data_IF_300716298822
#
_entry.id   IF_300716298822
#
_cell.length_a   1.000
_cell.length_b   1.000
_cell.length_c   1.000
_cell.angle_alpha   90.00
_cell.angle_beta   90.00
_cell.angle_gamma   90.00
#
_symmetry.space_group_name_H-M   'P 1'
#
loop_
_entity.id
_entity.type
_entity.pdbx_description
1 polymer ?
#
# COMPACT_ATOMS: atom_id res chain seq x y z
N UNK A 1 -12.47 15.69 23.31
CA UNK A 1 -11.22 15.26 22.73
C UNK A 1 -11.14 14.25 21.71
N UNK A 2 -11.59 14.74 20.34
CA UNK A 2 -11.27 13.33 19.83
C UNK A 2 -10.36 12.78 19.45
N UNK A 3 -10.63 11.14 19.66
CA UNK A 3 -10.00 10.17 19.75
C UNK A 3 -9.37 9.84 18.63
N UNK A 4 -8.00 9.66 18.10
CA UNK A 4 -7.50 9.37 16.98
C UNK A 4 -6.50 8.31 16.93
N UNK A 5 -6.62 7.24 15.88
CA UNK A 5 -6.01 6.38 15.82
C UNK A 5 -4.73 6.69 14.52
N UNK A 6 -3.89 6.23 14.64
CA UNK A 6 -2.61 5.52 13.65
C UNK A 6 -3.13 4.28 13.04
N UNK A 7 -3.37 3.97 11.69
CA UNK A 7 -3.18 3.31 10.84
C UNK A 7 -1.90 2.70 10.23
N UNK A 8 -2.13 1.29 9.91
CA UNK A 8 -0.77 1.01 8.94
C UNK A 8 -1.17 -0.61 8.13
N UNK A 9 -1.62 -0.42 7.32
CA UNK A 9 -1.84 -1.43 6.27
C UNK A 9 -0.66 -1.71 5.49
N UNK A 10 -0.30 -3.28 5.07
CA UNK A 10 0.62 -3.81 4.32
C UNK A 10 -0.25 -4.62 3.24
N UNK A 11 -0.47 -4.74 1.87
CA UNK A 11 -0.80 -5.94 0.96
C UNK A 11 0.61 -6.35 0.76
N UNK A 12 -0.10 -8.26 1.21
CA UNK A 12 1.26 -8.83 0.34
C UNK A 12 0.42 -10.37 0.26
N UNK A 13 1.29 -11.38 -0.59
CA UNK A 13 2.81 -11.46 -0.06
C UNK A 13 3.47 -10.63 -0.91
N UNK A 14 4.51 -9.93 -0.97
CA UNK A 14 5.30 -9.42 -1.55
C UNK A 14 6.41 -9.83 -2.66
N UNK A 15 7.62 -10.57 -1.85
CA UNK A 15 8.39 -11.29 -2.64
C UNK A 15 7.80 -12.15 -3.13
N UNK A 16 7.09 -13.45 -2.64
CA UNK A 16 6.54 -14.82 -3.11
C UNK A 16 5.99 -14.74 -4.51
N UNK A 17 5.26 -13.44 -4.55
CA UNK A 17 4.03 -12.50 -5.33
C UNK A 17 5.15 -12.49 -6.72
N UNK A 18 5.54 -11.40 -6.67
CA UNK A 18 6.28 -11.27 -7.74
C UNK A 18 7.30 -12.23 -8.21
N UNK A 19 8.37 -12.82 -7.14
CA UNK A 19 8.82 -14.08 -7.81
C UNK A 19 8.35 -15.39 -8.32
N UNK A 20 6.84 -15.43 -8.27
CA UNK A 20 6.45 -16.72 -9.31
C UNK A 20 6.60 -16.42 -10.59
N UNK A 21 6.64 -14.84 -11.24
CA UNK A 21 6.64 -14.82 -12.18
C UNK A 21 8.16 -15.11 -13.29
N UNK A 22 8.10 -15.69 -14.24
CA UNK A 22 9.09 -16.29 -15.23
C UNK A 22 9.51 -15.45 -15.74
N UNK A 23 9.24 -14.16 -16.54
CA UNK A 23 9.81 -13.37 -16.84
C UNK A 23 10.09 -11.89 -16.92
N UNK A 24 10.67 -11.28 -17.09
CA UNK A 24 10.83 -9.79 -16.39
C UNK A 24 9.62 -9.07 -16.71
N UNK A 25 9.28 -9.20 -17.91
CA UNK A 25 7.22 -9.26 -18.02
C UNK A 25 6.43 -9.14 -16.90
N UNK A 26 6.33 -10.41 -16.63
CA UNK A 26 5.65 -10.85 -15.30
C UNK A 26 6.14 -10.27 -13.59
N UNK A 27 7.06 -10.08 -14.14
CA UNK A 27 7.76 -9.23 -12.69
C UNK A 27 7.21 -8.00 -12.58
N UNK A 28 7.00 -7.58 -13.74
CA UNK A 28 6.85 -5.67 -13.64
C UNK A 28 5.46 -5.50 -13.68
N UNK A 29 4.38 -6.56 -14.55
CA UNK A 29 3.14 -6.97 -14.33
C UNK A 29 2.73 -7.07 -12.54
N UNK A 30 3.78 -7.95 -12.10
CA UNK A 30 3.13 -7.95 -10.53
C UNK A 30 3.63 -6.62 -9.65
N UNK A 31 4.54 -6.38 -10.03
CA UNK A 31 5.03 -4.74 -9.31
C UNK A 31 3.71 -3.96 -9.25
N UNK A 32 3.13 -3.65 -10.72
CA UNK A 32 1.93 -2.96 -11.62
C UNK A 32 0.51 -3.26 -10.78
N UNK A 33 0.57 -4.12 -10.70
CA UNK A 33 -0.92 -4.98 -9.83
C UNK A 33 -0.39 -4.44 -8.32
N UNK A 34 0.02 -5.43 -8.06
CA UNK A 34 0.50 -4.82 -6.30
C UNK A 34 0.47 -3.02 -6.02
N UNK A 35 1.04 -2.44 -6.82
CA UNK A 35 0.41 -0.92 -6.74
C UNK A 35 -0.83 -0.75 -7.28
N UNK A 36 -1.38 -0.90 -7.47
CA UNK A 36 -2.73 -0.67 -8.00
C UNK A 36 -4.01 -1.22 -7.26
N UNK A 37 -3.58 -2.66 -6.42
CA UNK A 37 -4.23 -2.99 -5.29
C UNK A 37 -4.21 -1.67 -4.08
N UNK A 38 -3.10 -1.78 -3.85
CA UNK A 38 -2.35 -0.41 -2.96
C UNK A 38 -3.33 0.65 -3.42
N UNK A 39 -3.63 1.58 -4.36
CA UNK A 39 -3.88 2.50 -4.79
C UNK A 39 -5.84 2.40 -4.06
N UNK A 40 -6.51 1.07 -4.42
CA UNK A 40 -7.70 0.77 -4.61
C UNK A 40 -7.78 0.95 -3.03
N UNK A 41 -7.33 0.14 -2.52
CA UNK A 41 -7.21 -0.04 -0.83
C UNK A 41 -6.97 1.44 -0.12
N UNK A 42 -6.10 2.39 -0.99
CA UNK A 42 -6.00 4.07 0.02
C UNK A 42 -7.28 4.43 -0.29
N UNK A 43 -7.45 4.46 -1.58
CA UNK A 43 -8.67 5.00 -1.75
C UNK A 43 -10.00 5.20 -1.10
N UNK A 44 -10.22 3.18 -0.52
CA UNK A 44 -11.14 2.85 -0.15
C UNK A 44 -11.12 3.82 1.34
N UNK A 45 -9.51 3.44 1.82
CA UNK A 45 -9.76 4.32 3.37
C UNK A 45 -10.22 5.72 3.02
N UNK A 46 -9.25 6.92 2.41
CA UNK A 46 -9.93 7.97 2.19
C UNK A 46 -11.80 8.17 1.80
N UNK A 47 -11.85 7.40 1.39
CA UNK A 47 -13.46 7.65 0.96
C UNK A 47 -14.25 7.47 2.23
N UNK A 48 -13.41 6.63 2.97
CA UNK A 48 -14.04 6.48 4.50
C UNK A 48 -13.38 7.44 5.45
N UNK A 49 -12.68 8.48 4.89
CA UNK A 49 -12.31 9.69 6.16
C UNK A 49 -11.07 9.10 6.87
N UNK A 50 -10.19 8.65 5.90
CA UNK A 50 -8.88 8.54 6.76
C UNK A 50 -8.03 9.02 5.99
N UNK A 51 -7.61 10.03 6.67
CA UNK A 51 -6.46 11.04 6.51
C UNK A 51 -4.90 10.48 6.05
N UNK A 52 -4.80 9.94 4.44
CA UNK A 52 -3.63 9.13 4.22
C UNK A 52 -1.98 9.99 4.06
N UNK A 53 -1.43 9.38 5.13
CA UNK A 53 0.20 9.72 5.31
C UNK A 53 1.42 9.32 4.10
N UNK A 54 0.62 7.85 3.68
CA UNK A 54 1.08 7.32 2.47
C UNK A 54 0.73 6.17 2.20
N UNK A 55 0.31 5.72 0.47
CA UNK A 55 0.50 6.91 0.20
C UNK A 55 -0.41 8.52 -0.01
N UNK A 56 0.85 9.38 -0.80
CA UNK A 56 -0.05 10.81 -0.89
C UNK A 56 -1.32 10.82 -1.84
N UNK A 57 -2.41 11.43 -1.50
CA UNK A 57 -3.61 11.27 -2.23
C UNK A 57 -3.76 12.09 -3.51
N UNK A 58 -2.41 12.90 -3.99
CA UNK A 58 -2.22 13.16 -5.14
C UNK A 58 -1.72 12.04 -6.02
N UNK A 59 -1.49 10.97 -5.97
CA UNK A 59 -0.62 10.07 -6.15
C UNK A 59 -1.77 8.42 -6.51
N UNK A 60 -3.02 8.74 -6.25
CA UNK A 60 -3.97 7.72 -6.18
C UNK A 60 -4.98 7.99 -7.33
N UNK A 61 -4.78 9.23 -8.34
CA UNK A 61 -5.65 9.58 -9.23
C UNK A 61 -5.81 8.89 -10.50
N UNK A 62 -4.77 8.04 -10.89
CA UNK A 62 -4.47 7.16 -12.11
C UNK A 62 -4.23 5.51 -11.68
N UNK A 63 -5.28 5.13 -12.27
CA UNK A 63 -5.05 3.70 -12.42
C UNK A 63 -4.32 2.71 -13.66
N UNK A 64 -3.66 2.26 -13.11
CA UNK A 64 -2.86 1.24 -14.10
C UNK A 64 -3.64 0.03 -15.05
N UNK A 65 -5.07 -0.15 -14.65
CA UNK A 65 -6.19 -0.81 -15.27
C UNK A 65 -6.78 0.10 -16.18
N UNK A 66 -6.64 1.26 -16.00
CA UNK A 66 -7.34 2.45 -16.88
C UNK A 66 -6.90 1.46 -18.41
N UNK A 67 -7.83 1.89 -19.76
CA UNK A 67 -6.95 1.25 -21.14
C UNK A 67 -6.13 2.34 -21.83
N UNK A 68 -6.81 3.74 -21.08
CA UNK A 68 -5.77 4.92 -21.66
C UNK A 68 -4.34 5.06 -21.27
N UNK A 69 -4.09 4.67 -19.98
CA UNK A 69 -2.65 4.97 -19.39
C UNK A 69 -1.86 4.14 -19.40
N UNK A 70 -2.20 2.67 -19.16
CA UNK A 70 -0.89 2.18 -18.48
C UNK A 70 -0.05 2.65 -17.44
N UNK A 71 -0.06 3.77 -17.24
CA UNK A 71 0.87 4.78 -16.70
C UNK A 71 0.33 5.04 -15.53
N UNK A 72 -0.04 4.26 -14.57
CA UNK A 72 -0.12 4.56 -12.77
C UNK A 72 1.10 5.11 -12.16
N UNK A 73 1.16 5.72 -11.08
CA UNK A 73 2.10 5.75 -10.11
C UNK A 73 2.84 4.69 -9.41
N UNK A 74 4.09 4.38 -8.93
CA UNK A 74 4.65 3.02 -8.32
C UNK A 74 3.84 2.94 -6.98
N UNK A 75 3.49 2.44 -6.89
CA UNK A 75 3.37 2.79 -5.16
C UNK A 75 3.79 1.38 -4.17
N UNK A 76 4.32 1.86 -2.87
CA UNK A 76 4.59 0.51 -1.96
C UNK A 76 3.02 0.01 -2.03
N UNK A 77 3.22 -1.17 -1.44
CA UNK A 77 2.23 -2.00 -0.92
C UNK A 77 2.08 -1.44 1.29
N UNK A 78 2.58 -0.13 1.32
CA UNK A 78 2.33 -0.01 2.26
C UNK A 78 1.17 1.47 2.33
N UNK A 79 0.25 1.35 3.41
CA UNK A 79 -0.58 2.93 3.71
C UNK A 79 -0.49 2.81 5.18
N UNK A 80 -0.44 3.99 5.12
CA UNK A 80 -0.23 4.72 6.61
C UNK A 80 -1.77 6.40 6.39
N UNK A 81 -1.79 6.16 7.57
CA UNK A 81 -3.15 6.85 7.52
C UNK A 81 -3.32 7.65 9.37
N UNK A 82 -4.46 8.55 9.37
CA UNK A 82 -5.46 8.98 10.49
C UNK A 82 -6.35 8.44 10.57
N UNK A 83 -7.18 8.40 11.58
CA UNK A 83 -8.25 8.11 11.62
C UNK A 83 -8.86 8.83 12.44
N UNK A 84 -9.72 9.87 12.73
CA UNK A 84 -10.71 10.48 13.78
C UNK A 84 -11.42 9.38 14.02
N UNK A 85 -11.58 9.18 15.27
CA UNK A 85 -12.59 8.40 15.99
C UNK A 85 -13.68 8.60 16.83
N UNK A 86 -14.36 9.62 16.35
CA UNK A 86 -15.43 10.07 16.55
C UNK A 86 -16.52 9.17 16.59
N UNK A 87 -16.79 9.00 15.83
CA UNK A 87 -18.06 7.97 15.42
C UNK A 87 -17.63 6.03 14.68
N UNK A 88 -16.44 5.57 14.64
CA UNK A 88 -16.13 4.63 13.66
C UNK A 88 -15.04 4.14 14.34
N UNK A 89 -15.16 2.79 14.59
CA UNK A 89 -13.74 1.71 14.87
C UNK A 89 -13.08 1.90 14.07
N UNK A 90 -11.95 1.35 14.27
CA UNK A 90 -10.59 1.26 13.47
C UNK A 90 -10.38 0.34 12.30
N UNK A 91 -10.82 -1.06 13.06
CA UNK A 91 -11.52 -2.16 12.90
C UNK A 91 -12.19 -2.59 11.82
N UNK A 92 -13.58 -1.72 12.15
CA UNK A 92 -14.35 -1.92 11.03
C UNK A 92 -14.18 -0.94 9.85
N UNK A 93 -13.62 0.26 9.61
CA UNK A 93 -12.92 0.52 8.63
C UNK A 93 -12.12 -0.25 7.42
N UNK A 94 -11.09 -0.74 8.43
CA UNK A 94 -9.98 -1.86 7.95
C UNK A 94 -10.75 -2.95 7.60
N UNK A 95 -11.50 -3.46 8.16
CA UNK A 95 -12.41 -4.70 7.32
C UNK A 95 -12.86 -3.78 6.49
N UNK A 96 -13.91 -2.93 5.93
CA UNK A 96 -14.54 -2.62 5.07
C UNK A 96 -13.39 -2.37 3.66
N UNK A 97 -12.63 -1.88 4.13
CA UNK A 97 -11.51 -1.68 2.97
C UNK A 97 -11.01 -2.90 2.67
N UNK A 98 -10.44 -4.06 3.27
CA UNK A 98 -10.32 -5.75 2.91
C UNK A 98 -11.64 -5.72 1.93
N UNK A 99 -12.46 -5.78 2.03
CA UNK A 99 -13.49 -6.66 1.43
C UNK A 99 -13.43 -5.80 0.11
N UNK A 100 -13.85 -4.47 0.30
CA UNK A 100 -13.52 -3.13 -0.88
C UNK A 100 -12.20 -3.83 -1.96
N UNK A 101 -11.11 -3.99 -1.45
CA UNK A 101 -9.74 -4.43 -2.02
C UNK A 101 -10.17 -6.22 -2.42
N UNK A 102 -10.96 -7.21 -2.32
CA UNK A 102 -11.20 -8.29 -2.90
C UNK A 102 -11.44 -8.43 -4.01
N UNK A 103 -13.18 -7.31 -3.31
CA UNK A 103 -14.33 -7.34 -4.42
C UNK A 103 -13.66 -6.97 -5.82
N UNK A 104 -12.70 -5.59 -5.85
CA UNK A 104 -12.78 -4.88 -6.89
C UNK A 104 -11.68 -6.08 -7.40
N UNK A 105 -10.55 -6.97 -7.21
CA UNK A 105 -9.54 -7.48 -7.74
C UNK A 105 -10.45 -8.63 -8.12
N UNK A 106 -11.16 -9.16 -7.48
CA UNK A 106 -12.41 -10.18 -8.14
C UNK A 106 -13.19 -9.55 -9.17
N UNK A 107 -13.44 -8.47 -9.20
CA UNK A 107 -14.45 -8.15 -10.29
C UNK A 107 -13.20 -7.86 -11.63
N UNK A 108 -12.21 -7.27 -11.43
CA UNK A 108 -11.45 -7.40 -12.55
C UNK A 108 -10.88 -8.63 -13.09
N UNK A 109 -10.74 -9.50 -12.34
CA UNK A 109 -10.54 -10.80 -12.78
C UNK A 109 -11.97 -11.42 -13.55
N UNK A 110 -13.00 -11.32 -13.24
CA UNK A 110 -14.04 -11.58 -13.95
C UNK A 110 -14.11 -10.74 -15.35
N UNK A 111 -13.83 -9.47 -15.58
CA UNK A 111 -14.01 -8.84 -16.73
C UNK A 111 -13.14 -9.48 -17.96
N UNK A 112 -12.06 -9.81 -17.19
CA UNK A 112 -11.17 -10.94 -18.52
C UNK A 112 -12.11 -11.92 -19.34
N UNK A 113 -13.34 -12.43 -18.60
CA UNK A 113 -14.14 -13.33 -19.26
C UNK A 113 -15.04 -12.74 -20.29
N UNK A 114 -14.85 -10.87 -20.46
CA UNK A 114 -15.68 -10.18 -21.23
C UNK A 114 -14.70 -9.46 -22.55
N UNK A 115 -13.28 -10.10 -22.34
CA UNK A 115 -12.30 -9.04 -23.27
C UNK A 115 -12.50 -10.76 -24.75
N UNK A 116 -12.81 -10.02 -25.72
CA UNK A 116 -13.38 -10.90 -26.92
C UNK A 116 -12.11 -11.70 -27.49
N UNK A 117 -10.83 -10.79 -27.26
CA UNK A 117 -9.15 -11.28 -27.45
C UNK A 117 -8.56 -12.13 -26.29
N UNK A 118 -9.48 -12.48 -25.47
CA UNK A 118 -8.89 -13.53 -24.18
C UNK A 118 -9.82 -14.68 -24.23
N UNK A 119 -11.14 -14.60 -24.84
CA UNK A 119 -12.06 -15.90 -24.47
C UNK A 119 -11.64 -17.15 -25.11
N UNK A 120 -10.85 -17.29 -26.36
CA UNK A 120 -10.51 -18.06 -26.78
C UNK A 120 -9.29 -19.00 -26.21
N UNK A 121 -8.77 -18.29 -24.89
CA UNK A 121 -6.92 -18.04 -24.62
C UNK A 121 -7.22 -18.95 -23.34
N UNK A 122 -8.24 -18.28 -22.57
CA UNK A 122 -8.63 -18.81 -21.14
C UNK A 122 -9.53 -19.77 -20.69
N UNK A 123 -9.69 -20.57 -20.09
CA UNK A 123 -10.47 -21.59 -19.41
C UNK A 123 -11.29 -20.50 -18.16
N UNK A 124 -12.35 -20.36 -18.80
CA UNK A 124 -13.91 -19.33 -18.13
C UNK A 124 -14.22 -19.96 -16.70
N UNK A 125 -14.14 -21.50 -16.40
CA UNK A 125 -13.94 -21.87 -15.29
C UNK A 125 -13.13 -21.98 -14.33
N UNK A 126 -11.56 -21.43 -14.55
CA UNK A 126 -10.65 -21.23 -13.95
C UNK A 126 -10.45 -19.90 -13.54
N UNK A 127 -11.09 -18.92 -14.57
CA UNK A 127 -10.93 -17.12 -14.18
C UNK A 127 -12.46 -17.39 -12.91
N UNK A 128 -13.36 -18.21 -13.21
CA UNK A 128 -13.96 -17.82 -12.15
C UNK A 128 -14.01 -18.37 -10.91
N UNK A 129 -13.42 -19.73 -10.49
CA UNK A 129 -12.93 -20.27 -9.48
C UNK A 129 -12.20 -19.30 -8.68
N UNK A 130 -11.35 -18.65 -9.48
CA UNK A 130 -9.60 -17.82 -8.84
C UNK A 130 -10.83 -16.78 -8.71
N UNK A 131 -11.62 -16.20 -9.37
CA UNK A 131 -12.40 -14.63 -8.61
C UNK A 131 -12.95 -14.76 -7.49
N UNK A 132 -13.42 -16.10 -7.22
CA UNK A 132 -14.43 -16.71 -5.72
C UNK A 132 -13.67 -16.65 -4.97
N UNK A 133 -12.58 -17.62 -5.03
CA UNK A 133 -10.88 -17.82 -4.12
C UNK A 133 -10.76 -15.86 -3.89
N UNK A 134 -10.18 -15.36 -4.71
CA UNK A 134 -10.05 -13.51 -4.52
C UNK A 134 -11.09 -13.41 -3.83
N UNK A 135 -12.11 -13.50 -3.74
CA UNK A 135 -13.39 -12.64 -3.01
C UNK A 135 -13.48 -13.11 -1.54
N UNK A 136 -12.84 -14.64 -1.27
CA UNK A 136 -13.04 -15.42 -0.29
C UNK A 136 -11.44 -15.37 0.53
N UNK A 137 -10.51 -14.47 0.21
CA UNK A 137 -9.27 -14.27 1.29
C UNK A 137 -8.13 -14.69 0.31
N UNK A 138 -7.81 -15.82 -0.78
CA UNK A 138 -7.18 -16.73 -1.00
C UNK A 138 -5.90 -16.20 -1.81
N UNK A 139 -6.13 -14.64 -2.08
CA UNK A 139 -4.94 -14.09 -3.31
C UNK A 139 -4.49 -12.97 -3.04
N UNK A 140 -5.34 -11.61 -1.97
CA UNK A 140 -4.34 -10.67 -1.47
C UNK A 140 -4.52 -10.70 -0.30
N UNK A 141 -3.65 -10.98 0.93
CA UNK A 141 -3.24 -10.85 1.84
C UNK A 141 -3.23 -9.75 2.70
N UNK A 142 -4.09 -9.17 3.51
CA UNK A 142 -4.48 -7.75 4.09
C UNK A 142 -3.74 -7.79 5.60
N UNK A 143 -2.88 -7.25 5.58
CA UNK A 143 -2.29 -7.13 7.18
C UNK A 143 -2.51 -5.47 7.81
N UNK A 144 -3.40 -5.81 8.55
CA UNK A 144 -3.72 -4.03 9.00
C UNK A 144 -3.29 -4.24 10.73
N UNK A 145 -2.69 -3.09 11.17
CA UNK A 145 -2.68 -2.60 13.08
C UNK A 145 -3.09 -1.24 12.87
N UNK A 146 -3.56 -1.11 14.53
CA UNK A 146 -4.13 0.38 14.71
C UNK A 146 -3.63 0.81 16.03
N UNK A 147 -3.10 1.97 16.55
CA UNK A 147 -2.61 2.31 17.47
C UNK A 147 -3.46 3.52 17.77
N UNK A 148 -4.34 4.04 19.14
CA UNK A 148 -4.44 5.27 19.78
C UNK A 148 -3.40 5.93 19.46
N UNK A 149 -3.46 7.10 19.10
CA UNK A 149 -2.68 8.28 19.07
C UNK A 149 -3.06 9.14 20.43
N UNK A 150 -3.04 8.94 21.36
CA UNK A 150 -3.03 9.91 22.40
C UNK A 150 -1.65 11.52 21.92
N UNK A 151 -2.39 12.63 21.98
CA UNK A 151 -1.50 13.54 21.66
C UNK A 151 0.19 13.38 22.03
N UNK A 152 1.41 12.81 21.82
CA UNK A 152 2.35 12.76 21.88
C UNK A 152 3.29 13.87 21.80
N UNK A 153 2.54 14.97 21.48
CA UNK A 153 2.61 16.56 21.42
C UNK A 153 2.53 16.84 22.68
N UNK A 154 3.01 16.61 24.03
CA UNK A 154 3.29 16.65 25.27
C UNK A 154 4.91 16.34 25.09
N UNK A 155 5.79 17.07 24.31
CA UNK A 155 6.90 17.46 24.41
C UNK A 155 7.50 17.46 25.77
N UNK A 156 8.20 16.23 26.10
CA UNK A 156 8.74 15.93 27.79
C UNK A 156 9.96 16.78 27.36
N UNK A 157 9.58 18.14 28.31
CA UNK A 157 10.96 19.41 28.78
C UNK A 157 12.00 18.58 28.29
N UNK A 158 13.09 18.62 26.94
CA UNK A 158 14.24 18.03 27.12
C UNK A 158 15.14 18.38 28.38
N UNK A 159 15.67 17.85 29.22
CA UNK A 159 16.36 18.16 30.41
C UNK A 159 17.38 18.70 30.22
N UNK A 160 18.15 19.40 30.43
CA UNK A 160 19.09 20.22 30.04
C UNK A 160 20.15 19.54 29.50
N UNK A 161 20.34 20.46 28.24
CA UNK A 161 21.86 19.45 27.21
C UNK A 161 22.73 19.68 27.81
N UNK A 162 23.45 18.66 28.03
CA UNK A 162 24.62 17.92 28.21
C UNK A 162 25.74 18.76 28.14
N UNK A 163 26.58 19.73 28.58
CA UNK A 163 27.04 20.51 27.98
C UNK A 163 27.87 20.61 27.26
N UNK A 164 28.14 21.27 26.04
CA UNK A 164 29.16 20.96 24.93
C UNK A 164 30.25 20.25 25.96
N UNK A 165 31.39 19.49 25.70
CA UNK A 165 32.60 19.33 25.66
C UNK A 165 33.75 20.13 24.86
N UNK A 166 34.16 20.75 26.23
CA UNK A 166 35.36 21.95 25.42
C UNK A 166 35.81 21.09 23.72
N UNK A 167 35.94 22.27 23.55
CA UNK A 167 36.83 22.02 21.14
C UNK A 167 38.31 21.63 21.66
N UNK A 168 38.00 20.19 21.55
CA UNK A 168 39.60 19.98 21.42
C UNK A 168 39.90 18.25 20.92
N UNK A 169 38.27 17.53 20.62
CA UNK A 169 38.47 16.32 20.09
C UNK A 169 37.96 15.92 18.77
N UNK A 170 38.68 15.66 17.83
CA UNK A 170 38.62 15.41 16.36
C UNK A 170 37.60 14.26 16.28
N UNK A 171 36.64 15.21 15.59
CA UNK A 171 35.38 14.38 14.79
C UNK A 171 35.75 13.31 13.81
N UNK A 172 35.95 12.12 13.64
CA UNK A 172 36.43 11.23 12.45
C UNK A 172 35.49 11.49 11.56
N UNK A 173 36.28 11.68 10.62
CA UNK A 173 35.03 12.07 9.14
C UNK A 173 34.53 11.03 8.77
N UNK A 174 33.46 10.91 8.95
CA UNK A 174 32.58 10.00 7.74
C UNK A 174 32.90 10.09 6.55
N UNK A 175 33.20 8.92 6.06
CA UNK A 175 34.06 8.44 4.77
C UNK A 175 32.28 8.55 3.63
N UNK A 176 31.93 9.46 3.20
CA UNK A 176 31.17 9.22 2.33
C UNK A 176 32.00 9.24 1.12
N UNK A 177 31.68 8.17 0.07
CA UNK A 177 32.54 8.32 -1.60
C UNK A 177 31.31 6.94 -2.18
N UNK A 178 31.18 7.35 -3.60
CA UNK A 178 30.98 8.23 -4.39
C UNK A 178 29.35 7.50 -5.36
N UNK A 179 29.14 8.41 -6.11
CA UNK A 179 28.26 8.57 -7.52
C UNK A 179 28.36 7.99 -8.38
N UNK A 180 28.12 6.86 -9.28
CA UNK A 180 27.84 5.81 -10.37
C UNK A 180 27.81 7.11 -11.15
N UNK A 181 29.06 7.33 -12.14
CA UNK A 181 28.79 7.59 -13.49
C UNK A 181 30.07 6.72 -14.28
N UNK A 182 29.24 6.26 -15.37
CA UNK A 182 30.74 5.28 -16.35
C UNK A 182 30.58 4.01 -15.94
N UNK A 183 30.09 3.05 -16.29
CA UNK A 183 30.79 2.39 -17.52
C UNK A 183 29.72 1.44 -18.34
#
# INVERSE_FOLDING_TARGET
>A
MSDRHALAVALGPVSSFIAAGRRSRDLWYGSRFLSEVTRIAANALEDQGVELLVPLPGQLHTSFLAPESYQGPTISNKILGILATDKVAPRDVLRATERQVRASVAKEMKRLLDDPRLVRVIVRDYVRKQAEAIEHGDFVEFYAAWAATRSLLVARPRGPSPRRPPSGLACPRARWIPDATRC
#
